data_IF_349646809275
#
_entry.id   IF_349646809275
#
_cell.length_a   1.000
_cell.length_b   1.000
_cell.length_c   1.000
_cell.angle_alpha   90.00
_cell.angle_beta   90.00
_cell.angle_gamma   90.00
#
_symmetry.space_group_name_H-M   'P 1'
#
loop_
_entity.id
_entity.type
_entity.pdbx_description
1 polymer ?
#
# COMPACT_ATOMS: atom_id res chain seq x y z
N UNK A 1 29.75 -19.43 -28.01
CA UNK A 1 28.93 -20.01 -26.63
C UNK A 1 28.09 -19.82 -26.10
N UNK A 2 27.67 -18.27 -25.95
CA UNK A 2 26.73 -17.56 -25.45
C UNK A 2 25.09 -18.19 -26.08
N UNK A 3 25.37 -17.71 -27.10
CA UNK A 3 24.37 -18.31 -28.24
C UNK A 3 23.55 -19.89 -28.64
N UNK A 4 24.39 -20.53 -28.21
CA UNK A 4 24.46 -21.99 -28.36
C UNK A 4 23.82 -22.76 -26.80
N UNK A 5 23.87 -21.97 -25.24
CA UNK A 5 23.17 -22.23 -24.75
C UNK A 5 22.15 -21.32 -24.21
N UNK A 6 21.54 -21.10 -25.16
CA UNK A 6 19.86 -20.42 -24.95
C UNK A 6 19.01 -21.41 -25.85
N UNK A 7 19.86 -21.96 -27.46
CA UNK A 7 18.96 -22.82 -27.74
C UNK A 7 17.99 -24.22 -26.71
N UNK A 8 19.22 -24.20 -26.02
CA UNK A 8 18.78 -25.51 -25.13
C UNK A 8 18.19 -25.05 -23.47
N UNK A 9 17.15 -24.17 -23.38
CA UNK A 9 16.89 -24.11 -22.50
C UNK A 9 15.26 -23.87 -23.03
N UNK A 10 14.50 -25.75 -21.98
CA UNK A 10 13.21 -26.19 -22.87
C UNK A 10 11.97 -25.33 -21.83
N UNK A 11 12.48 -25.03 -20.44
CA UNK A 11 11.39 -24.70 -19.64
C UNK A 11 12.08 -22.91 -19.23
N UNK A 12 10.62 -22.05 -19.05
CA UNK A 12 10.86 -20.74 -18.10
C UNK A 12 11.40 -20.64 -17.22
N UNK A 13 11.24 -21.97 -15.64
CA UNK A 13 12.12 -22.04 -14.84
C UNK A 13 13.52 -21.92 -15.09
N UNK A 14 14.40 -22.89 -16.18
CA UNK A 14 15.42 -22.92 -16.43
C UNK A 14 15.94 -21.49 -16.85
N UNK A 15 15.27 -20.93 -17.56
CA UNK A 15 15.52 -18.96 -18.35
C UNK A 15 15.78 -18.22 -17.35
N UNK A 16 14.78 -18.37 -15.86
CA UNK A 16 14.83 -17.32 -14.93
C UNK A 16 16.31 -17.88 -14.04
N UNK A 17 16.54 -18.92 -13.85
CA UNK A 17 17.07 -19.63 -13.25
C UNK A 17 18.94 -18.95 -13.69
N UNK A 18 18.64 -19.09 -15.66
CA UNK A 18 19.66 -18.00 -16.28
C UNK A 18 19.81 -17.13 -15.92
N UNK A 19 18.77 -16.45 -15.69
CA UNK A 19 18.64 -14.83 -15.72
C UNK A 19 19.36 -14.17 -14.15
N UNK A 20 18.84 -14.95 -13.45
CA UNK A 20 19.17 -14.86 -11.81
C UNK A 20 20.83 -15.04 -11.67
N UNK A 21 20.98 -16.09 -12.65
CA UNK A 21 23.02 -16.65 -12.26
C UNK A 21 23.46 -15.17 -13.21
N UNK A 22 23.31 -14.67 -14.22
CA UNK A 22 23.80 -13.82 -14.59
C UNK A 22 23.44 -12.37 -14.22
N UNK A 23 23.08 -12.11 -13.69
CA UNK A 23 22.45 -10.63 -12.80
C UNK A 23 22.97 -10.91 -11.01
N UNK A 24 23.51 -11.98 -11.19
CA UNK A 24 24.48 -12.33 -9.70
C UNK A 24 25.64 -11.96 -9.95
N UNK A 25 26.16 -12.84 -11.06
CA UNK A 25 27.61 -12.45 -11.67
C UNK A 25 27.83 -11.50 -12.10
N UNK A 26 26.94 -10.19 -12.94
CA UNK A 26 27.07 -9.04 -12.57
C UNK A 26 26.97 -8.07 -11.82
N UNK A 27 26.16 -8.02 -10.78
CA UNK A 27 26.23 -7.41 -9.25
C UNK A 27 27.58 -8.06 -8.50
N UNK A 28 27.94 -9.10 -8.50
CA UNK A 28 29.13 -9.64 -7.56
C UNK A 28 30.64 -8.77 -8.60
N UNK A 29 30.32 -8.89 -9.89
CA UNK A 29 31.65 -8.45 -10.39
C UNK A 29 31.47 -7.79 -12.01
N UNK A 30 30.96 -6.48 -11.82
CA UNK A 30 30.10 -5.33 -12.81
C UNK A 30 31.32 -4.46 -13.51
N UNK A 31 31.43 -5.79 -14.76
CA UNK A 31 32.63 -5.73 -15.86
C UNK A 31 31.32 -5.58 -16.85
N UNK A 32 31.48 -4.57 -17.79
CA UNK A 32 30.76 -4.22 -18.98
C UNK A 32 30.35 -5.55 -19.66
N UNK A 33 31.25 -6.88 -19.81
CA UNK A 33 30.75 -8.09 -20.53
C UNK A 33 29.98 -9.13 -19.39
N UNK A 34 30.13 -8.82 -18.36
CA UNK A 34 29.27 -9.85 -16.91
C UNK A 34 27.69 -9.14 -17.36
N UNK A 35 27.34 -7.38 -17.22
CA UNK A 35 26.41 -6.53 -17.15
C UNK A 35 25.49 -7.09 -18.89
N UNK A 36 26.51 -6.66 -19.80
CA UNK A 36 26.08 -6.98 -21.28
C UNK A 36 25.60 -8.71 -21.84
N UNK A 37 25.76 -9.91 -20.98
CA UNK A 37 25.48 -10.64 -20.49
C UNK A 37 24.04 -11.25 -19.96
N UNK A 38 24.32 -10.12 -18.65
CA UNK A 38 22.84 -9.73 -18.21
C UNK A 38 21.92 -9.51 -19.14
N UNK A 39 21.66 -8.11 -19.52
CA UNK A 39 21.08 -7.40 -20.49
C UNK A 39 20.59 -8.46 -21.39
N UNK A 40 21.53 -9.19 -22.06
CA UNK A 40 20.89 -10.12 -23.28
C UNK A 40 19.79 -11.23 -22.83
N UNK A 41 20.46 -11.72 -21.30
CA UNK A 41 19.48 -12.99 -21.01
C UNK A 41 18.07 -12.07 -20.75
N UNK A 42 18.05 -11.35 -20.03
CA UNK A 42 16.62 -10.25 -19.82
C UNK A 42 15.72 -10.18 -20.89
N UNK A 43 16.54 -9.76 -21.71
CA UNK A 43 16.03 -9.36 -23.22
C UNK A 43 15.23 -10.43 -23.78
N UNK A 44 15.98 -11.55 -23.68
CA UNK A 44 15.55 -13.15 -24.28
C UNK A 44 14.34 -12.95 -23.85
N UNK A 45 14.66 -12.70 -21.85
CA UNK A 45 13.25 -13.52 -21.32
C UNK A 45 11.74 -13.05 -21.39
N UNK A 46 11.98 -10.91 -21.83
CA UNK A 46 11.23 -9.90 -22.49
C UNK A 46 10.49 -10.72 -23.54
N UNK A 47 11.30 -10.93 -24.44
CA UNK A 47 11.20 -11.37 -25.54
C UNK A 47 9.85 -12.53 -25.67
N UNK A 48 10.33 -13.74 -25.10
CA UNK A 48 9.52 -14.91 -24.87
C UNK A 48 8.05 -14.19 -24.40
N UNK A 49 8.16 -13.45 -23.20
CA UNK A 49 7.45 -12.85 -22.25
C UNK A 49 6.15 -11.95 -23.36
N UNK A 50 6.69 -11.42 -24.52
CA UNK A 50 5.48 -10.52 -24.95
C UNK A 50 5.08 -11.68 -26.25
N UNK A 51 6.19 -12.23 -26.55
CA UNK A 51 5.11 -13.39 -27.84
C UNK A 51 4.09 -14.37 -26.94
N UNK A 52 4.41 -14.91 -25.84
CA UNK A 52 3.29 -15.59 -24.68
C UNK A 52 1.83 -14.52 -24.55
N UNK A 53 2.25 -13.14 -24.45
CA UNK A 53 1.27 -12.36 -24.40
C UNK A 53 0.40 -11.52 -25.91
N UNK A 54 0.70 -12.21 -26.69
CA UNK A 54 0.63 -11.71 -27.95
C UNK A 54 -0.55 -13.75 -27.85
N UNK A 55 -0.02 -14.25 -28.28
CA UNK A 55 -0.40 -15.82 -28.00
C UNK A 55 -1.65 -15.95 -27.45
N UNK A 56 -1.56 -15.66 -25.99
CA UNK A 56 -2.71 -15.05 -24.75
C UNK A 56 -3.75 -14.44 -25.19
N UNK A 57 -3.66 -13.42 -25.98
CA UNK A 57 -4.66 -12.65 -26.19
C UNK A 57 -5.68 -13.31 -27.45
N UNK A 58 -4.65 -13.89 -28.78
CA UNK A 58 -5.36 -14.64 -29.32
C UNK A 58 -6.35 -15.47 -29.14
N UNK A 59 -5.77 -16.44 -27.95
CA UNK A 59 -6.53 -17.63 -27.73
C UNK A 59 -7.80 -17.47 -26.42
N UNK A 60 -7.56 -16.07 -26.45
CA UNK A 60 -8.54 -15.49 -25.46
C UNK A 60 -9.82 -15.02 -26.48
N UNK A 61 -9.45 -14.54 -27.77
CA UNK A 61 -10.46 -14.15 -28.82
C UNK A 61 -11.20 -15.63 -29.31
N UNK A 62 -10.43 -16.54 -29.44
CA UNK A 62 -10.84 -18.02 -29.76
C UNK A 62 -12.01 -18.30 -28.74
N UNK A 63 -11.18 -18.52 -27.35
CA UNK A 63 -12.32 -19.10 -26.09
C UNK A 63 -12.51 -17.66 -25.40
N UNK A 64 -13.67 -16.94 -25.52
CA UNK A 64 -13.95 -15.56 -25.10
C UNK A 64 -14.48 -16.47 -23.40
N UNK A 65 -14.90 -17.90 -23.04
CA UNK A 65 -15.58 -17.81 -22.24
C UNK A 65 -14.21 -17.78 -20.94
N UNK A 66 -13.01 -17.89 -21.54
CA UNK A 66 -12.14 -17.50 -20.21
C UNK A 66 -11.42 -16.17 -20.80
N UNK A 67 -12.31 -15.53 -20.89
CA UNK A 67 -11.78 -14.10 -20.96
C UNK A 67 -12.42 -12.96 -19.88
N UNK A 68 -11.48 -13.15 -18.73
CA UNK A 68 -11.97 -12.24 -17.63
C UNK A 68 -12.03 -10.77 -17.92
N UNK A 69 -11.54 -10.30 -19.01
CA UNK A 69 -11.99 -9.24 -19.50
C UNK A 69 -13.34 -8.80 -19.88
N UNK A 70 -13.80 -9.81 -20.55
CA UNK A 70 -15.86 -9.66 -20.77
C UNK A 70 -16.52 -9.87 -19.56
N UNK A 71 -15.96 -9.72 -18.72
CA UNK A 71 -16.30 -9.61 -16.97
C UNK A 71 -16.24 -8.61 -16.25
N UNK A 72 -15.24 -7.88 -16.85
CA UNK A 72 -14.12 -6.76 -16.88
C UNK A 72 -13.56 -5.94 -18.20
N UNK A 73 -14.37 -5.01 -18.68
CA UNK A 73 -14.52 -4.34 -19.53
C UNK A 73 -12.72 -3.62 -20.09
N UNK A 74 -12.00 -4.24 -20.75
CA UNK A 74 -10.82 -3.75 -21.10
C UNK A 74 -10.61 -2.51 -21.78
N UNK A 75 -12.01 -2.06 -22.33
CA UNK A 75 -11.95 -0.75 -22.95
C UNK A 75 -11.76 0.62 -21.94
N UNK A 76 -10.43 0.91 -22.03
CA UNK A 76 -9.57 2.07 -21.61
C UNK A 76 -10.90 3.23 -20.71
N UNK A 77 -11.97 3.45 -21.52
CA UNK A 77 -13.32 4.72 -21.43
C UNK A 77 -14.28 3.54 -20.23
N UNK A 78 -14.16 2.47 -20.43
CA UNK A 78 -15.00 2.03 -19.43
C UNK A 78 -14.17 1.55 -17.96
N UNK A 79 -13.39 1.11 -18.31
CA UNK A 79 -12.38 0.81 -16.87
C UNK A 79 -12.08 2.27 -16.42
N UNK A 80 -11.90 3.16 -17.04
CA UNK A 80 -11.60 4.51 -16.11
C UNK A 80 -12.96 5.01 -15.46
N UNK A 81 -13.89 5.08 -16.78
CA UNK A 81 -15.55 4.95 -15.86
C UNK A 81 -15.37 4.35 -14.86
N UNK A 82 -15.44 3.00 -14.47
CA UNK A 82 -15.30 2.15 -13.33
C UNK A 82 -14.57 2.71 -11.97
N UNK A 83 -13.39 3.33 -12.45
CA UNK A 83 -12.84 3.13 -11.61
C UNK A 83 -12.70 4.42 -11.45
N UNK A 84 -12.89 5.76 -11.82
CA UNK A 84 -13.48 7.19 -11.18
C UNK A 84 -14.49 6.82 -10.16
N UNK A 85 -15.41 5.84 -10.76
CA UNK A 85 -16.99 5.79 -9.94
C UNK A 85 -16.68 5.44 -8.66
N UNK A 86 -15.59 3.94 -8.27
CA UNK A 86 -15.04 3.58 -7.31
C UNK A 86 -14.27 4.99 -6.38
N UNK A 87 -13.43 5.03 -7.16
CA UNK A 87 -12.30 6.23 -6.15
C UNK A 87 -13.71 7.34 -5.97
N UNK A 88 -14.58 7.65 -6.25
CA UNK A 88 -15.40 8.67 -5.57
C UNK A 88 -16.70 8.25 -5.09
N UNK A 89 -17.21 6.69 -5.00
CA UNK A 89 -17.28 6.52 -3.98
C UNK A 89 -16.63 6.15 -2.95
N UNK A 90 -15.30 5.72 -3.01
CA UNK A 90 -14.27 5.30 -1.72
C UNK A 90 -14.00 7.02 -1.08
N UNK A 91 -13.95 7.99 -1.69
CA UNK A 91 -13.76 9.57 -1.24
C UNK A 91 -15.29 10.04 -0.39
N UNK A 92 -16.23 9.59 -0.88
CA UNK A 92 -17.56 9.98 -0.08
C UNK A 92 -17.36 8.83 0.96
N UNK A 93 -17.32 7.64 1.31
CA UNK A 93 -17.45 6.80 2.34
C UNK A 93 -15.96 7.68 3.61
N UNK A 94 -14.81 7.48 3.05
CA UNK A 94 -13.89 8.69 4.15
C UNK A 94 -14.13 9.70 3.97
N UNK A 95 -15.06 10.52 3.81
CA UNK A 95 -15.46 11.70 4.23
C UNK A 95 -16.82 11.42 5.22
N UNK A 96 -16.80 10.50 5.00
CA UNK A 96 -18.34 9.84 6.38
C UNK A 96 -17.53 9.00 7.73
N UNK A 97 -16.16 8.44 7.61
CA UNK A 97 -15.22 7.90 8.09
C UNK A 97 -14.76 8.80 9.25
N UNK A 98 -14.60 10.44 8.96
CA UNK A 98 -14.56 11.54 9.81
C UNK A 98 -15.05 12.09 11.07
N UNK A 99 -16.29 11.59 10.89
CA UNK A 99 -17.51 11.33 12.21
C UNK A 99 -16.87 10.65 13.61
N UNK A 100 -16.50 9.41 13.18
CA UNK A 100 -15.98 8.35 13.77
C UNK A 100 -14.90 7.94 13.90
N UNK A 101 -13.79 8.65 13.60
CA UNK A 101 -12.21 8.36 13.29
C UNK A 101 -11.48 10.00 13.37
N UNK A 102 -10.42 9.84 13.80
CA UNK A 102 -9.28 11.08 13.83
C UNK A 102 -8.30 10.52 13.44
N UNK A 103 -6.50 11.48 12.89
CA UNK A 103 -5.45 10.89 13.10
C UNK A 103 -4.57 11.32 14.02
N UNK A 104 -3.86 10.84 14.17
CA UNK A 104 -2.50 11.28 15.03
C UNK A 104 -1.02 11.55 13.93
N UNK A 105 -0.73 12.89 13.82
CA UNK A 105 0.31 12.52 12.91
C UNK A 105 1.62 13.08 13.48
N UNK A 106 2.67 12.37 13.14
CA UNK A 106 3.95 11.94 13.97
C UNK A 106 4.91 12.98 13.17
N UNK A 107 5.98 13.85 13.60
CA UNK A 107 6.21 14.63 12.48
C UNK A 107 7.74 14.52 13.78
N UNK A 108 9.29 15.01 12.43
CA UNK A 108 10.18 15.46 12.68
C UNK A 108 10.62 16.51 12.52
N UNK A 109 11.40 17.14 11.97
CA UNK A 109 12.02 18.25 11.54
C UNK A 109 12.41 18.32 10.08
N UNK A 110 12.37 17.07 9.49
CA UNK A 110 12.84 16.68 7.47
C UNK A 110 11.69 17.41 7.02
N UNK A 111 12.58 17.74 6.10
CA UNK A 111 11.79 17.85 4.87
C UNK A 111 10.95 17.32 4.49
N UNK A 112 10.90 15.71 4.59
CA UNK A 112 10.03 14.71 4.52
C UNK A 112 8.72 14.83 5.22
N UNK A 113 9.16 15.55 6.57
CA UNK A 113 7.73 15.81 7.48
C UNK A 113 7.01 16.84 6.54
N UNK A 114 7.98 18.19 6.52
CA UNK A 114 7.37 19.41 5.37
C UNK A 114 6.28 18.74 4.73
N UNK A 115 6.46 18.17 3.37
CA UNK A 115 5.69 18.04 2.21
C UNK A 115 4.55 16.95 2.78
N UNK A 116 4.83 16.03 3.63
CA UNK A 116 3.37 14.85 4.48
C UNK A 116 2.76 15.97 5.32
N UNK A 117 3.21 16.83 5.73
CA UNK A 117 1.95 17.96 6.47
C UNK A 117 1.41 19.18 5.71
N UNK A 118 1.95 19.18 4.55
CA UNK A 118 0.87 19.89 3.67
C UNK A 118 -0.27 18.75 2.95
N UNK A 119 -0.11 17.30 2.82
CA UNK A 119 -1.12 16.60 2.61
C UNK A 119 -2.01 16.53 3.21
N UNK A 120 -1.58 16.33 4.47
CA UNK A 120 -1.93 16.06 5.97
C UNK A 120 -3.00 17.19 5.93
N UNK A 121 -3.02 18.31 6.28
CA UNK A 121 -3.44 19.30 5.96
C UNK A 121 -4.73 19.63 4.97
N UNK A 122 -3.94 19.34 3.86
CA UNK A 122 -5.28 19.32 2.74
C UNK A 122 -6.04 18.35 2.93
N UNK A 123 -5.71 17.46 3.10
CA UNK A 123 -6.53 15.84 3.50
C UNK A 123 -7.09 16.12 4.47
N UNK A 124 -7.24 16.92 5.65
CA UNK A 124 -7.59 17.49 6.86
C UNK A 124 -9.08 18.61 6.45
N UNK A 125 -8.69 19.68 5.59
CA UNK A 125 -9.63 20.34 5.35
C UNK A 125 -10.54 19.62 4.05
N UNK A 126 -10.30 18.59 3.09
CA UNK A 126 -10.78 18.18 2.40
C UNK A 126 -12.16 17.28 3.08
N UNK A 127 -11.36 16.03 3.76
CA UNK A 127 -12.31 15.29 4.44
C UNK A 127 -12.77 15.42 5.57
N UNK A 128 -12.28 16.48 6.24
CA UNK A 128 -13.21 17.29 7.87
C UNK A 128 -12.73 16.03 8.83
N UNK A 129 -11.15 15.18 8.89
CA UNK A 129 -10.74 14.58 9.61
C UNK A 129 -10.11 15.82 10.85
N UNK A 130 -10.31 15.07 12.48
CA UNK A 130 -9.36 15.60 13.39
C UNK A 130 -8.34 14.85 13.26
N UNK A 131 -7.09 15.90 13.45
CA UNK A 131 -5.68 15.61 13.71
C UNK A 131 -5.09 16.03 14.96
N UNK A 132 -4.57 15.20 15.14
CA UNK A 132 -3.86 15.56 16.28
C UNK A 132 -2.06 15.68 16.03
N UNK A 133 -1.43 16.75 16.08
CA UNK A 133 -0.10 16.55 15.48
C UNK A 133 1.02 16.21 16.94
N UNK A 134 1.97 15.49 16.47
CA UNK A 134 2.98 15.25 17.66
C UNK A 134 4.04 15.51 17.11
N UNK A 135 5.14 16.04 17.99
CA UNK A 135 6.86 16.35 17.51
C UNK A 135 7.18 14.91 18.38
N UNK A 136 8.42 14.29 17.09
CA UNK A 136 9.53 13.27 18.11
C UNK A 136 10.84 14.33 17.64
N UNK A 137 10.67 15.32 17.29
CA UNK A 137 12.02 16.06 18.06
C UNK A 137 12.41 17.08 19.00
N UNK A 138 11.09 16.83 19.61
CA UNK A 138 10.71 17.62 21.19
C UNK A 138 9.86 18.89 20.41
N UNK A 139 9.69 19.78 21.84
CA UNK A 139 8.86 21.19 21.26
C UNK A 139 8.97 21.99 20.88
N UNK A 140 10.15 22.29 19.89
CA UNK A 140 11.09 23.22 19.41
C UNK A 140 10.88 22.69 17.70
N UNK A 141 9.81 22.02 17.55
CA UNK A 141 9.97 22.44 15.79
C UNK A 141 9.61 22.98 14.95
N UNK A 142 10.22 23.86 14.40
CA UNK A 142 9.64 24.48 13.48
C UNK A 142 8.70 24.55 12.23
N UNK A 143 8.77 22.92 12.50
CA UNK A 143 7.46 22.84 11.10
C UNK A 143 6.44 22.60 12.02
N UNK A 144 6.12 22.28 13.30
CA UNK A 144 5.37 21.99 13.77
C UNK A 144 5.09 22.49 15.25
N UNK A 145 5.28 24.35 15.05
CA UNK A 145 5.16 25.12 16.35
C UNK A 145 4.02 24.65 16.91
N UNK A 146 2.21 24.14 17.14
CA UNK A 146 1.70 23.65 18.01
C UNK A 146 1.45 22.53 18.03
N UNK A 147 2.17 21.15 17.89
CA UNK A 147 2.16 19.78 18.28
C UNK A 147 2.94 19.89 19.49
N UNK A 148 1.97 18.66 19.93
CA UNK A 148 2.17 18.49 21.31
C UNK A 148 3.51 17.39 20.98
N UNK A 149 4.78 17.74 22.53
CA UNK A 149 5.75 16.68 22.31
C UNK A 149 5.33 14.98 22.49
N UNK A 150 6.11 14.48 21.88
CA UNK A 150 5.68 12.94 21.58
C UNK A 150 6.29 11.97 23.09
N UNK A 151 6.17 12.64 24.01
CA UNK A 151 6.48 11.71 25.13
C UNK A 151 5.96 10.39 25.35
N UNK A 152 6.72 9.54 24.13
CA UNK A 152 6.59 8.20 24.13
C UNK A 152 5.25 7.73 23.65
N UNK A 153 4.60 8.36 23.10
CA UNK A 153 3.14 8.27 22.33
C UNK A 153 3.83 7.35 20.66
N UNK A 154 4.37 7.72 20.22
CA UNK A 154 4.76 7.22 19.00
C UNK A 154 4.95 5.85 19.01
N UNK A 155 5.66 5.42 20.24
CA UNK A 155 6.51 4.02 20.48
C UNK A 155 4.80 3.45 21.00
N UNK A 156 4.29 4.06 21.20
CA UNK A 156 2.73 2.89 22.09
C UNK A 156 1.92 2.49 20.68
N UNK A 157 1.33 3.85 19.77
CA UNK A 157 0.69 3.84 18.78
C UNK A 157 1.00 3.77 17.74
N UNK A 158 2.52 3.89 16.85
CA UNK A 158 2.89 3.61 16.09
C UNK A 158 3.77 2.29 16.09
N UNK A 159 3.71 1.50 16.70
CA UNK A 159 4.25 0.23 17.04
C UNK A 159 4.80 -0.38 15.43
N UNK A 160 6.58 -0.37 15.90
CA UNK A 160 7.07 -0.52 14.00
C UNK A 160 7.39 0.10 13.84
N UNK A 161 6.78 1.50 13.36
CA UNK A 161 7.23 2.64 13.12
C UNK A 161 8.81 2.99 13.03
N UNK A 162 9.90 2.91 12.38
CA UNK A 162 10.84 3.22 12.13
C UNK A 162 11.43 5.09 11.82
N UNK A 163 10.72 4.96 10.93
CA UNK A 163 10.90 6.18 9.93
C UNK A 163 9.61 7.35 9.77
N UNK A 164 9.71 8.49 10.42
CA UNK A 164 9.03 9.77 10.29
C UNK A 164 9.06 10.22 9.24
N UNK A 165 8.01 11.07 8.92
CA UNK A 165 6.55 11.11 9.15
C UNK A 165 5.80 10.15 9.28
N UNK A 166 4.87 9.78 10.29
CA UNK A 166 3.89 8.74 10.41
C UNK A 166 2.56 9.53 10.53
N UNK A 167 1.64 8.57 9.97
CA UNK A 167 0.26 9.03 9.43
C UNK A 167 -0.44 7.42 10.40
N UNK A 168 -1.62 7.74 11.57
CA UNK A 168 -2.10 6.87 12.10
C UNK A 168 -3.47 7.28 12.01
N UNK A 169 -4.52 6.37 12.18
CA UNK A 169 -6.04 6.47 11.93
C UNK A 169 -6.74 5.89 13.43
N UNK A 170 -6.72 6.64 14.53
CA UNK A 170 -7.69 6.08 15.46
C UNK A 170 -8.92 6.18 15.42
N UNK A 171 -9.77 5.23 16.76
CA UNK A 171 -11.12 5.44 16.52
C UNK A 171 -11.78 6.14 17.57
N UNK A 172 -12.78 7.21 17.50
CA UNK A 172 -13.04 8.24 18.71
C UNK A 172 -13.91 6.69 19.80
N UNK A 173 -14.68 5.83 19.63
CA UNK A 173 -15.22 4.52 20.20
C UNK A 173 -13.72 3.72 20.95
N UNK A 174 -12.46 3.98 20.05
CA UNK A 174 -11.59 3.14 21.09
C UNK A 174 -10.73 3.65 21.79
N UNK A 175 -10.91 3.33 22.79
CA UNK A 175 -9.69 3.66 24.16
C UNK A 175 -8.67 3.40 24.01
N UNK A 176 -8.51 2.28 23.40
CA UNK A 176 -6.96 1.56 23.15
C UNK A 176 -6.67 1.89 22.15
N UNK A 177 -5.19 2.55 22.37
CA UNK A 177 -4.70 3.18 20.94
C UNK A 177 -3.61 2.44 20.24
N UNK A 178 -3.78 0.97 21.15
CA UNK A 178 -2.69 0.17 20.55
C UNK A 178 -3.64 -0.72 19.13
N UNK A 179 -5.02 -0.65 19.12
CA UNK A 179 -5.60 -0.67 17.42
C UNK A 179 -5.85 0.14 16.82
N UNK A 180 -4.91 1.09 16.89
CA UNK A 180 -4.99 2.43 16.30
C UNK A 180 -3.97 1.78 14.42
N UNK A 181 -4.32 2.10 13.27
CA UNK A 181 -4.10 2.12 12.18
C UNK A 181 -3.05 2.89 11.66
N UNK A 182 -2.14 2.25 11.03
CA UNK A 182 -0.59 2.90 10.07
C UNK A 182 -1.46 3.29 8.99
N UNK A 183 -1.41 4.54 8.37
CA UNK A 183 -1.52 4.77 7.45
C UNK A 183 -0.56 4.84 6.27
N UNK A 184 0.19 5.96 6.65
CA UNK A 184 0.94 6.51 5.69
C UNK A 184 2.88 6.27 7.05
N UNK A 185 3.85 6.30 5.99
CA UNK A 185 5.11 6.82 6.65
C UNK A 185 5.82 7.23 5.47
N UNK A 186 6.52 8.07 6.05
CA UNK A 186 7.06 9.07 4.64
C UNK A 186 6.12 9.78 4.11
N UNK A 187 6.38 10.64 2.88
CA UNK A 187 5.33 10.88 2.04
C UNK A 187 4.94 10.14 1.42
N UNK A 188 3.32 10.62 1.50
CA UNK A 188 2.47 10.21 0.92
C UNK A 188 1.04 11.30 -0.10
N UNK A 189 0.67 10.47 -1.38
CA UNK A 189 -0.25 11.30 -2.07
C UNK A 189 -1.48 11.28 -1.47
N UNK A 190 -2.38 12.41 -2.17
CA UNK A 190 -3.80 12.44 -1.14
C UNK A 190 -4.34 10.98 -1.93
N UNK A 191 -4.50 10.27 -3.00
CA UNK A 191 -5.12 9.46 -3.21
C UNK A 191 -4.72 7.83 -2.64
N UNK A 192 -3.34 7.96 -2.35
CA UNK A 192 -2.51 6.89 -1.48
C UNK A 192 -3.58 7.09 0.33
N UNK A 193 -3.48 8.33 0.90
CA UNK A 193 -4.17 8.41 2.17
C UNK A 193 -5.41 7.94 1.68
N UNK A 194 -6.66 8.36 1.09
CA UNK A 194 -7.41 8.15 0.75
C UNK A 194 -7.85 6.41 1.03
N UNK A 195 -7.03 5.32 -0.14
CA UNK A 195 -7.21 4.27 0.14
C UNK A 195 -6.86 3.42 0.93
N UNK A 196 -5.73 3.74 1.87
CA UNK A 196 -5.13 3.36 3.18
C UNK A 196 -6.18 3.34 4.37
N UNK A 197 -6.40 5.30 4.50
CA UNK A 197 -7.54 5.51 5.59
C UNK A 197 -9.21 4.31 5.12
N UNK A 198 -9.83 4.29 3.93
CA UNK A 198 -10.57 3.17 3.63
C UNK A 198 -10.45 1.94 4.22
N UNK A 199 -9.54 1.71 3.91
CA UNK A 199 -8.97 0.37 4.21
C UNK A 199 -8.80 0.02 5.33
N UNK A 200 -7.95 0.78 5.93
CA UNK A 200 -7.90 0.90 7.83
C UNK A 200 -9.00 0.76 8.74
N UNK A 201 -9.72 2.09 8.30
CA UNK A 201 -11.47 2.28 8.94
C UNK A 201 -12.03 0.81 8.76
N UNK A 202 -12.20 0.40 7.34
CA UNK A 202 -13.38 -0.83 6.97
C UNK A 202 -12.49 -1.81 8.03
N UNK A 203 -11.06 -1.89 8.24
CA UNK A 203 -10.67 -3.09 9.21
C UNK A 203 -10.97 -2.80 10.77
N UNK A 204 -10.52 -1.96 11.13
CA UNK A 204 -11.06 -1.18 12.60
C UNK A 204 -12.77 -1.96 13.09
N UNK A 205 -13.79 -1.24 12.00
CA UNK A 205 -14.85 -1.82 11.90
C UNK A 205 -15.52 -3.39 11.77
N UNK A 206 -14.65 -4.07 10.84
CA UNK A 206 -14.38 -5.80 11.33
C UNK A 206 -14.39 -6.04 12.46
N UNK A 207 -12.93 -5.50 13.06
CA UNK A 207 -12.41 -6.04 14.72
C UNK A 207 -13.42 -5.60 15.29
N UNK A 208 -14.06 -4.45 15.59
CA UNK A 208 -15.42 -3.90 15.99
C UNK A 208 -16.47 -4.92 16.14
N UNK A 209 -16.80 -5.52 14.84
CA UNK A 209 -17.83 -5.95 14.82
C UNK A 209 -17.79 -7.68 15.50
N UNK A 210 -16.37 -8.38 15.17
CA UNK A 210 -16.44 -9.38 15.69
C UNK A 210 -16.05 -9.43 17.12
N UNK A 211 -15.84 -8.42 17.71
CA UNK A 211 -15.14 -8.37 18.90
C UNK A 211 -16.45 -8.46 19.83
N UNK A 212 -17.77 -7.88 19.45
CA UNK A 212 -19.32 -7.84 19.94
C UNK A 212 -19.75 -9.31 19.78
N UNK A 213 -19.61 -10.02 18.23
CA UNK A 213 -20.00 -11.57 18.57
C UNK A 213 -19.37 -12.41 19.35
N UNK A 214 -18.36 -12.03 19.83
CA UNK A 214 -17.52 -12.94 20.73
C UNK A 214 -17.96 -12.33 22.30
N UNK A 215 -18.19 -11.18 22.41
CA UNK A 215 -18.51 -10.70 23.71
C UNK A 215 -19.77 -12.24 24.52
N UNK A 216 -20.80 -11.59 23.45
CA UNK A 216 -22.21 -12.08 22.93
C UNK A 216 -22.60 -13.55 22.90
N UNK A 217 -21.19 -14.59 22.33
CA UNK A 217 -21.08 -15.63 22.66
C UNK A 217 -21.03 -16.21 24.35
N UNK A 218 -19.56 -15.44 24.61
CA UNK A 218 -19.16 -15.77 26.07
C UNK A 218 -20.57 -15.49 27.05
N UNK A 219 -21.26 -14.24 26.84
CA UNK A 219 -22.73 -13.70 27.84
C UNK A 219 -23.16 -15.40 27.71
N UNK A 220 -24.05 -15.38 26.46
CA UNK A 220 -25.20 -16.39 26.58
C UNK A 220 -24.51 -17.66 26.93
N UNK A 221 -23.23 -18.31 26.83
CA UNK A 221 -22.57 -19.49 27.71
C UNK A 221 -22.31 -19.07 29.09
N UNK A 222 -22.30 -18.26 29.85
CA UNK A 222 -22.38 -17.92 30.55
C UNK A 222 -23.58 -17.86 31.14
N UNK A 223 -25.08 -17.59 30.65
CA UNK A 223 -26.04 -17.97 31.48
C UNK A 223 -26.61 -19.00 30.88
N UNK A 224 -25.93 -19.77 30.74
CA UNK A 224 -26.68 -21.57 30.79
C UNK A 224 -25.70 -22.59 31.76
N UNK A 225 -25.19 -22.12 32.55
CA UNK A 225 -24.47 -22.66 33.40
C UNK A 225 -25.28 -22.18 35.21
#
# INVERSE_FOLDING_TARGET
AGLEKRRNLKTVKELREEVDRRMDAAVMNPTPAAIGLYLQANAFLMQKAGVFAESWRRALVDNPQFDWTAVRPAVNVVSTGMSREREGRMMREVRLMAKDHGFIFFGDDTLKTRHMLEQVRAFQAEYGFDVAFVSVSGSDNPLMSQAREDKGLSAFVARGVRQFPALVLVSRFEKDLTKAKLIATGAADAMTLVRNTHAAANEMLRDRASAAEDSVAAGLKAVRR
#
